data_IF_878318449252
#
_entry.id   IF_878318449252
#
_cell.length_a   1.000
_cell.length_b   1.000
_cell.length_c   1.000
_cell.angle_alpha   90.00
_cell.angle_beta   90.00
_cell.angle_gamma   90.00
#
_symmetry.space_group_name_H-M   'P 1'
#
loop_
_entity.id
_entity.type
_entity.pdbx_description
1 polymer ?
#
# COMPACT_ATOMS: atom_id res chain seq x y z
N UNK A 1 -3.16 -12.18 -9.94
CA UNK A 1 -1.82 -10.52 -10.04
C UNK A 1 -0.67 -11.25 -9.76
N UNK A 2 0.45 -10.80 -10.91
CA UNK A 2 1.84 -10.82 -10.23
C UNK A 2 2.80 -10.13 -9.41
N UNK A 3 3.21 -9.87 -8.43
CA UNK A 3 4.23 -9.19 -8.13
C UNK A 3 4.52 -7.73 -8.80
N UNK A 4 4.75 -8.10 -9.81
CA UNK A 4 5.39 -6.88 -11.24
C UNK A 4 3.86 -6.09 -11.23
N UNK A 5 2.89 -6.96 -11.42
CA UNK A 5 1.24 -5.68 -11.44
C UNK A 5 0.89 -4.80 -10.53
N UNK A 6 1.41 -5.58 -9.15
CA UNK A 6 1.00 -4.28 -7.68
C UNK A 6 2.17 -3.28 -8.23
N UNK A 7 3.23 -3.52 -8.73
CA UNK A 7 4.43 -2.48 -8.83
C UNK A 7 4.93 -1.73 -10.25
N UNK A 8 3.48 -1.93 -10.97
CA UNK A 8 2.91 -1.28 -12.08
C UNK A 8 1.48 -0.02 -11.68
N UNK A 9 0.81 -1.00 -10.78
CA UNK A 9 -0.29 -0.02 -10.88
C UNK A 9 -0.06 0.82 -9.61
N UNK A 10 0.86 0.78 -8.91
CA UNK A 10 1.99 1.63 -7.70
C UNK A 10 2.22 2.45 -8.53
N UNK A 11 2.83 2.31 -9.81
CA UNK A 11 3.93 3.41 -10.44
C UNK A 11 2.86 4.65 -11.17
N UNK A 12 1.95 3.87 -12.07
CA UNK A 12 0.95 4.73 -12.36
C UNK A 12 -0.27 5.45 -11.53
N UNK A 13 -0.46 4.92 -10.41
CA UNK A 13 -0.71 6.00 -9.51
C UNK A 13 -0.07 6.78 -9.04
N UNK A 14 1.13 6.79 -9.12
CA UNK A 14 2.34 8.03 -8.59
C UNK A 14 2.04 9.03 -9.79
N UNK A 15 1.86 8.72 -10.85
CA UNK A 15 2.55 9.75 -12.10
C UNK A 15 0.74 10.13 -12.31
N UNK A 16 -0.02 9.26 -12.10
CA UNK A 16 -1.20 10.38 -12.46
C UNK A 16 -1.43 11.13 -10.90
N UNK A 17 -0.89 11.47 -9.83
CA UNK A 17 -0.43 12.30 -8.46
C UNK A 17 0.42 13.49 -9.23
N UNK A 18 1.35 12.76 -9.80
CA UNK A 18 2.57 13.86 -9.89
C UNK A 18 1.77 14.95 -11.20
N UNK A 19 1.02 14.09 -12.02
CA UNK A 19 0.10 15.33 -12.93
C UNK A 19 -0.45 15.62 -12.31
N UNK A 20 -1.16 15.61 -11.14
CA UNK A 20 -2.35 16.76 -10.67
C UNK A 20 -1.64 17.57 -9.62
N UNK A 21 -0.27 17.43 -9.28
CA UNK A 21 0.16 18.54 -8.50
C UNK A 21 0.56 19.62 -9.88
N UNK A 22 0.04 19.60 -10.81
CA UNK A 22 0.51 20.82 -11.87
C UNK A 22 2.05 22.01 -11.26
N UNK A 23 2.79 20.65 -11.01
CA UNK A 23 4.12 21.74 -10.71
C UNK A 23 4.58 22.15 -8.96
N UNK A 24 3.74 21.92 -8.32
CA UNK A 24 4.06 22.23 -7.30
C UNK A 24 4.93 20.87 -6.86
N UNK A 25 5.89 21.13 -5.80
CA UNK A 25 6.80 19.63 -4.92
C UNK A 25 5.54 19.41 -3.93
N UNK A 26 5.62 18.15 -4.31
CA UNK A 26 5.33 17.30 -3.07
C UNK A 26 6.16 17.34 -1.98
N UNK A 27 5.66 16.91 -0.58
CA UNK A 27 6.01 16.84 0.56
C UNK A 27 5.80 15.60 1.19
N UNK A 28 6.31 14.80 1.65
CA UNK A 28 5.70 13.69 2.51
C UNK A 28 5.45 12.20 1.94
N UNK A 29 5.91 12.03 0.62
CA UNK A 29 5.51 11.13 -0.06
C UNK A 29 5.62 9.95 0.93
N UNK A 30 6.40 9.48 0.82
CA UNK A 30 7.03 8.46 1.59
C UNK A 30 5.79 7.82 2.23
N UNK A 31 5.60 8.48 3.47
CA UNK A 31 5.16 8.56 4.75
C UNK A 31 3.01 8.61 4.36
N UNK A 32 2.75 8.96 3.23
CA UNK A 32 1.24 9.50 2.31
C UNK A 32 1.28 7.95 1.52
N UNK A 33 2.42 7.40 1.27
CA UNK A 33 2.71 5.82 0.54
C UNK A 33 1.96 4.82 1.56
N UNK A 34 3.08 5.00 3.10
CA UNK A 34 2.95 3.91 3.82
C UNK A 34 1.69 3.71 4.22
N UNK A 35 0.51 5.16 4.50
CA UNK A 35 -0.38 5.66 5.03
C UNK A 35 -1.60 4.76 4.50
N UNK A 36 -1.25 5.12 3.09
CA UNK A 36 -2.28 4.41 1.98
C UNK A 36 -2.12 3.32 1.59
N UNK A 37 -0.89 2.14 1.87
CA UNK A 37 -1.08 1.12 1.67
C UNK A 37 -1.25 0.36 2.63
N UNK A 38 -0.78 0.29 3.83
CA UNK A 38 -0.71 -0.14 5.20
C UNK A 38 -2.23 -0.93 5.81
N UNK A 39 -3.44 0.44 5.42
CA UNK A 39 -4.64 0.41 5.80
C UNK A 39 -5.28 -1.27 5.54
N UNK A 40 -5.21 -0.81 3.91
CA UNK A 40 -5.48 -1.75 2.83
C UNK A 40 -5.14 -3.05 3.67
N UNK A 41 -4.02 -3.11 3.16
CA UNK A 41 -2.95 -4.32 3.24
C UNK A 41 -3.82 -5.18 4.61
N UNK A 42 -3.60 -4.54 5.92
CA UNK A 42 -3.86 -5.01 7.05
C UNK A 42 -5.56 -5.67 6.75
N UNK A 43 -6.13 -4.83 6.43
CA UNK A 43 -7.97 -5.27 6.25
C UNK A 43 -7.80 -6.53 5.17
N UNK A 44 -6.88 -7.04 4.19
CA UNK A 44 -7.29 -7.92 3.14
C UNK A 44 -6.85 -9.11 4.14
N UNK A 45 -5.75 -8.79 4.61
CA UNK A 45 -4.98 -9.69 5.30
C UNK A 45 -5.56 -10.61 6.79
N UNK A 46 -6.58 -9.59 7.43
CA UNK A 46 -7.27 -9.84 8.50
C UNK A 46 -8.56 -10.91 8.11
N UNK A 47 -9.07 -10.30 6.97
CA UNK A 47 -10.00 -11.05 6.38
C UNK A 47 -9.45 -12.58 6.06
N UNK A 48 -8.82 -12.42 5.13
CA UNK A 48 -7.97 -14.08 4.84
C UNK A 48 -7.25 -14.73 5.87
N UNK A 49 -6.80 -13.85 6.75
CA UNK A 49 -6.92 -14.87 8.36
C UNK A 49 -7.76 -15.01 8.83
N UNK A 50 -9.45 -14.75 8.73
CA UNK A 50 -10.44 -14.91 9.39
C UNK A 50 -10.37 -14.66 10.60
N UNK A 51 -9.63 -12.84 11.06
CA UNK A 51 -9.82 -12.29 12.30
C UNK A 51 -8.69 -12.91 12.53
N UNK A 52 -7.79 -13.81 12.73
CA UNK A 52 -6.89 -14.46 13.53
C UNK A 52 -5.29 -13.71 13.15
N UNK A 53 -5.54 -12.54 14.02
CA UNK A 53 -4.16 -11.97 14.60
C UNK A 53 -2.93 -12.70 14.60
N UNK A 54 -3.03 -13.73 15.77
CA UNK A 54 -1.27 -14.29 15.00
C UNK A 54 -1.26 -14.89 13.78
N UNK A 55 -2.23 -15.52 13.02
CA UNK A 55 -1.91 -15.71 11.73
C UNK A 55 -1.54 -15.04 10.95
N UNK A 56 -2.18 -13.32 10.74
CA UNK A 56 -2.21 -12.46 10.36
C UNK A 56 -0.39 -11.57 10.29
N UNK A 57 0.02 -11.85 11.47
CA UNK A 57 1.07 -11.22 11.85
C UNK A 57 2.50 -12.08 11.33
N UNK A 58 2.21 -13.50 11.51
CA UNK A 58 3.04 -14.28 10.86
C UNK A 58 3.04 -13.92 9.21
N UNK A 59 1.85 -13.66 8.24
CA UNK A 59 1.63 -13.68 7.64
C UNK A 59 2.69 -12.13 6.59
N UNK A 60 1.86 -10.97 7.61
CA UNK A 60 2.73 -9.30 7.79
C UNK A 60 4.14 -9.61 7.51
N UNK A 61 4.42 -10.52 8.49
CA UNK A 61 5.86 -10.76 9.23
C UNK A 61 6.28 -9.98 10.01
N UNK A 62 5.06 -9.75 10.90
CA UNK A 62 5.14 -8.72 12.05
C UNK A 62 5.70 -9.65 13.54
N UNK A 63 6.72 -9.54 14.48
CA UNK A 63 6.58 -10.19 15.40
C UNK A 63 5.49 -9.74 17.06
#
# INVERSE_FOLDING_TARGET
>A
MSKKHIEECVRDSLEGYFKDLHGIEPDGMHDMMLRIVEKPLLEVVMEHAENNQSKAAQWLGLN
#
